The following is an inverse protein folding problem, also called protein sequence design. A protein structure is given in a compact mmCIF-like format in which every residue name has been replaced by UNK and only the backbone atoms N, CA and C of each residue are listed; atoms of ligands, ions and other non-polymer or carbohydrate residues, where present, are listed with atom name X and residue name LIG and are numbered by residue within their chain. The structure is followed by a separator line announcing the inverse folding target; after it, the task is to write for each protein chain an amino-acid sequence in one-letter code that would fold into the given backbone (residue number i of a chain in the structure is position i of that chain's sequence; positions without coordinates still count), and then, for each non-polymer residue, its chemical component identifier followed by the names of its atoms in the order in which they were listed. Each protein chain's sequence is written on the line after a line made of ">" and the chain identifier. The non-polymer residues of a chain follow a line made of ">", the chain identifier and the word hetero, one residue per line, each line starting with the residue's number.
data_IF_060854246296
#
_entry.id   IF_060854246296
#
_cell.length_a   1.000
_cell.length_b   1.000
_cell.length_c   1.000
_cell.angle_alpha   90.00
_cell.angle_beta   90.00
_cell.angle_gamma   90.00
#
_symmetry.space_group_name_H-M   'P 1'
#
loop_
_entity.id
_entity.type
_entity.pdbx_description
1 polymer ?
#
# COMPACT_ATOMS: atom_id res chain seq x y z
N UNK A 1 -55.46 37.19 -8.16
CA UNK A 1 -54.66 36.29 -8.93
C UNK A 1 -54.16 35.07 -8.32
N UNK A 2 -53.91 34.05 -9.11
CA UNK A 2 -53.74 32.44 -8.61
C UNK A 2 -52.32 32.10 -8.27
N UNK A 3 -52.41 31.59 -7.65
CA UNK A 3 -50.92 30.63 -7.34
C UNK A 3 -50.93 29.54 -6.75
N UNK A 4 -51.85 28.34 -6.43
CA UNK A 4 -51.45 27.34 -5.55
C UNK A 4 -50.47 26.64 -5.83
N UNK A 5 -49.56 25.90 -5.10
CA UNK A 5 -48.49 25.61 -4.98
C UNK A 5 -49.05 24.25 -4.47
N UNK A 6 -48.85 23.28 -5.46
CA UNK A 6 -49.19 21.93 -5.44
C UNK A 6 -47.67 20.99 -4.30
N UNK A 7 -48.96 20.57 -3.39
CA UNK A 7 -48.10 19.71 -2.48
C UNK A 7 -47.78 18.17 -3.48
N UNK A 8 -46.93 18.09 -3.19
CA UNK A 8 -46.11 16.68 -4.08
C UNK A 8 -46.03 15.70 -2.73
N UNK A 9 -46.90 14.65 -3.15
CA UNK A 9 -47.24 13.60 -2.27
C UNK A 9 -46.19 12.34 -2.63
N UNK A 10 -46.07 11.71 -1.12
CA UNK A 10 -45.01 10.83 -0.38
C UNK A 10 -45.60 9.29 -1.13
N UNK A 11 -44.60 8.83 -1.79
CA UNK A 11 -44.83 7.27 -2.22
C UNK A 11 -43.95 6.54 -1.47
N UNK A 12 -44.53 5.90 -0.39
CA UNK A 12 -43.54 4.68 0.26
C UNK A 12 -43.64 3.89 -0.16
N UNK A 13 -42.51 2.71 -0.84
CA UNK A 13 -42.51 1.37 -1.49
C UNK A 13 -41.04 1.45 -0.99
N UNK A 14 -40.48 0.90 -0.86
CA UNK A 14 -40.47 -1.23 0.06
C UNK A 14 -39.66 -1.33 0.11
N UNK A 15 -39.38 -1.67 1.05
CA UNK A 15 -37.94 -2.93 2.12
C UNK A 15 -38.64 -4.13 1.42
N UNK A 16 -37.00 -4.18 0.83
CA UNK A 16 -37.16 -6.17 0.54
C UNK A 16 -35.71 -5.95 1.34
N UNK A 17 -35.67 -6.83 2.45
CA UNK A 17 -34.63 -7.67 3.06
C UNK A 17 -34.95 -9.39 2.83
N UNK A 18 -33.63 -9.66 1.81
CA UNK A 18 -33.00 -10.93 1.56
C UNK A 18 -31.88 -11.14 2.18
N UNK A 19 -31.97 -12.14 3.51
CA UNK A 19 -30.99 -12.92 3.58
C UNK A 19 -30.47 -13.98 3.23
N UNK A 20 -29.33 -13.76 3.24
CA UNK A 20 -29.00 -14.82 2.67
C UNK A 20 -27.55 -14.87 2.80
N UNK A 21 -27.12 -15.56 4.55
CA UNK A 21 -25.56 -15.61 4.93
C UNK A 21 -25.46 -17.26 4.87
N UNK A 22 -24.26 -17.57 3.37
CA UNK A 22 -23.71 -18.58 3.70
C UNK A 22 -22.06 -18.94 4.50
N UNK A 23 -22.26 -18.87 5.48
CA UNK A 23 -20.85 -18.94 6.38
C UNK A 23 -20.50 -20.15 5.78
N UNK A 24 -19.43 -20.80 5.22
CA UNK A 24 -18.71 -22.25 5.81
C UNK A 24 -18.09 -22.63 6.70
N UNK A 25 -18.40 -23.39 8.01
CA UNK A 25 -17.83 -23.40 9.22
C UNK A 25 -16.63 -23.78 8.54
N UNK A 26 -15.06 -23.80 9.71
CA UNK A 26 -14.28 -24.45 9.55
C UNK A 26 -14.20 -25.86 10.51
N UNK A 27 -14.07 -26.60 9.62
CA UNK A 27 -13.78 -28.38 10.82
C UNK A 27 -12.52 -28.14 10.20
N UNK A 28 -12.28 -28.21 11.61
CA UNK A 28 -10.99 -28.97 12.37
C UNK A 28 -10.35 -30.03 11.48
N UNK A 29 -9.09 -30.19 11.21
CA UNK A 29 -8.75 -31.68 11.18
C UNK A 29 -6.39 -31.27 11.37
N UNK A 30 -6.90 -31.26 12.96
CA UNK A 30 -5.39 -31.91 13.52
C UNK A 30 -5.32 -33.62 12.89
N UNK A 31 -3.80 -33.30 12.25
CA UNK A 31 -3.03 -34.21 12.03
C UNK A 31 -1.99 -34.53 12.40
N UNK A 32 -1.23 -34.79 13.45
CA UNK A 32 -0.03 -34.92 14.09
C UNK A 32 0.80 -35.73 13.27
N UNK A 33 2.16 -35.57 13.01
CA UNK A 33 3.28 -36.81 12.57
C UNK A 33 4.68 -35.91 13.46
N UNK A 34 4.65 -35.66 14.64
CA UNK A 34 6.15 -35.84 14.96
C UNK A 34 7.20 -37.27 14.56
N UNK A 35 8.17 -36.96 14.22
CA UNK A 35 9.17 -37.74 14.28
C UNK A 35 10.41 -36.93 13.83
N UNK A 36 11.02 -36.43 14.56
CA UNK A 36 12.20 -36.30 14.49
C UNK A 36 12.92 -36.37 15.86
N UNK A 37 14.35 -37.69 15.43
CA UNK A 37 15.23 -37.43 16.30
C UNK A 37 16.49 -37.48 15.46
N UNK A 38 17.83 -36.88 16.33
CA UNK A 38 18.84 -36.44 15.97
C UNK A 38 19.95 -37.50 15.74
N UNK A 39 20.66 -37.31 14.98
CA UNK A 39 22.35 -37.40 14.94
C UNK A 39 23.17 -36.13 15.03
N UNK A 40 23.71 -36.45 15.90
CA UNK A 40 25.33 -35.29 16.39
C UNK A 40 26.04 -35.94 15.19
N UNK A 41 26.87 -34.89 14.88
CA UNK A 41 28.38 -35.02 14.49
C UNK A 41 29.29 -33.74 14.63
N UNK A 42 30.15 -33.18 15.64
CA UNK A 42 30.81 -32.23 15.85
C UNK A 42 31.91 -32.14 15.07
N UNK A 43 32.88 -31.64 14.59
CA UNK A 43 34.20 -30.93 14.27
C UNK A 43 34.20 -30.13 13.49
N UNK A 44 35.27 -28.72 12.86
CA UNK A 44 36.05 -28.23 13.71
C UNK A 44 36.37 -27.12 13.28
N UNK A 45 36.66 -26.06 14.06
CA UNK A 45 36.87 -24.76 13.70
C UNK A 45 38.54 -24.89 13.20
N UNK A 46 38.98 -24.82 11.76
CA UNK A 46 40.48 -23.97 11.82
C UNK A 46 40.29 -22.81 10.95
N UNK A 47 40.93 -21.60 11.67
CA UNK A 47 41.53 -20.80 11.20
C UNK A 47 43.02 -20.37 10.60
N UNK A 48 42.81 -20.21 9.36
CA UNK A 48 44.49 -19.40 9.03
C UNK A 48 44.00 -18.57 7.31
N UNK A 49 44.33 -17.65 7.55
CA UNK A 49 44.55 -16.48 6.19
C UNK A 49 46.26 -17.40 6.53
N UNK A 50 46.69 -17.36 5.37
CA UNK A 50 48.09 -15.94 5.00
C UNK A 50 47.76 -15.51 3.58
N UNK A 51 48.17 -14.22 3.42
CA UNK A 51 48.60 -13.00 2.51
C UNK A 51 49.15 -13.50 0.99
N UNK A 52 49.08 -12.85 0.33
CA UNK A 52 49.74 -12.25 -0.98
C UNK A 52 50.49 -13.61 -1.85
N UNK A 53 49.68 -13.25 -3.71
CA UNK A 53 50.98 -13.02 -4.09
C UNK A 53 49.95 -13.14 -5.68
N UNK A 54 50.16 -12.10 -6.51
CA UNK A 54 49.88 -11.85 -7.76
C UNK A 54 48.75 -11.24 -8.62
N UNK A 55 49.16 -10.23 -8.41
CA UNK A 55 48.41 -9.11 -9.77
C UNK A 55 48.66 -9.89 -11.09
N UNK A 56 47.51 -9.91 -12.37
CA UNK A 56 47.82 -9.81 -12.88
C UNK A 56 46.60 -9.02 -13.48
N UNK A 57 46.07 -7.99 -14.13
CA UNK A 57 46.78 -7.19 -15.06
C UNK A 57 44.70 -7.10 -15.48
N UNK A 58 44.64 -5.85 -16.27
CA UNK A 58 43.22 -5.14 -16.44
C UNK A 58 42.59 -6.07 -17.68
N UNK A 59 41.74 -6.05 -17.49
CA UNK A 59 40.37 -6.45 -18.69
C UNK A 59 39.94 -7.56 -18.12
N UNK A 60 38.76 -6.95 -17.57
CA UNK A 60 37.27 -7.98 -16.93
C UNK A 60 36.44 -6.72 -16.31
N UNK A 61 35.25 -6.11 -16.77
CA UNK A 61 34.80 -4.95 -15.96
C UNK A 61 33.40 -5.98 -15.61
N UNK A 62 33.37 -7.41 -15.78
CA UNK A 62 32.08 -8.09 -15.43
C UNK A 62 31.87 -8.87 -14.33
N UNK A 63 32.40 -8.33 -13.04
CA UNK A 63 32.20 -8.71 -11.79
C UNK A 63 31.30 -8.15 -10.95
N UNK A 64 29.68 -8.16 -11.34
CA UNK A 64 28.83 -7.20 -11.07
C UNK A 64 28.81 -7.54 -9.74
N UNK A 65 29.06 -6.31 -8.78
CA UNK A 65 28.37 -6.14 -7.60
C UNK A 65 27.02 -6.18 -8.01
N UNK A 66 26.22 -6.67 -7.41
CA UNK A 66 25.11 -6.96 -7.54
C UNK A 66 24.30 -5.42 -8.30
N UNK A 67 23.62 -4.74 -9.22
CA UNK A 67 23.25 -3.77 -9.69
C UNK A 67 22.69 -3.66 -8.19
N UNK A 68 22.35 -2.13 -7.86
CA UNK A 68 21.10 -1.51 -6.68
C UNK A 68 20.29 -1.83 -6.74
N UNK A 69 19.81 -2.93 -6.14
CA UNK A 69 18.69 -4.19 -6.88
C UNK A 69 17.65 -3.10 -6.99
N UNK A 70 17.24 -2.19 -6.02
CA UNK A 70 16.62 -1.33 -5.40
C UNK A 70 16.30 -0.43 -6.45
N UNK A 71 17.12 -0.04 -7.93
CA UNK A 71 16.89 1.18 -8.98
C UNK A 71 16.98 0.45 -9.93
N UNK A 72 16.46 0.34 -10.98
CA UNK A 72 17.25 -0.16 -12.19
C UNK A 72 16.64 1.40 -13.23
N UNK A 73 17.90 1.61 -13.92
CA UNK A 73 18.24 2.52 -14.94
C UNK A 73 17.86 2.01 -16.28
N UNK A 74 16.50 1.98 -16.64
CA UNK A 74 15.75 1.33 -17.82
C UNK A 74 15.02 -0.27 -17.72
N UNK A 75 14.68 -0.81 -18.83
CA UNK A 75 14.59 -1.99 -18.95
C UNK A 75 15.51 -3.14 -18.45
N UNK A 76 15.69 -3.91 -17.48
CA UNK A 76 17.07 -4.33 -16.62
C UNK A 76 15.73 -6.27 -16.81
N UNK A 77 16.40 -6.60 -18.04
CA UNK A 77 16.05 -8.34 -18.01
C UNK A 77 17.31 -8.99 -17.41
N UNK A 78 17.25 -9.86 -16.50
CA UNK A 78 17.75 -10.21 -15.87
C UNK A 78 17.33 -11.94 -16.10
N UNK A 79 18.71 -12.59 -17.05
CA UNK A 79 18.68 -14.05 -17.64
C UNK A 79 18.44 -14.78 -16.60
N UNK A 80 17.45 -15.70 -16.00
CA UNK A 80 16.94 -16.73 -15.04
C UNK A 80 17.89 -17.51 -15.22
N UNK A 81 18.51 -18.75 -14.09
CA UNK A 81 19.63 -19.49 -14.08
C UNK A 81 18.81 -21.07 -14.92
N UNK A 82 17.15 -20.82 -15.30
CA UNK A 82 16.65 -21.91 -16.63
C UNK A 82 16.83 -20.91 -17.84
N UNK A 83 17.23 -20.48 -17.78
CA UNK A 83 17.80 -19.03 -19.37
C UNK A 83 16.68 -18.47 -19.87
N UNK A 84 15.67 -18.29 -19.07
CA UNK A 84 14.35 -17.31 -19.49
C UNK A 84 14.93 -15.85 -19.03
N UNK A 85 14.75 -15.11 -20.15
CA UNK A 85 14.50 -13.64 -20.06
C UNK A 85 13.92 -12.91 -19.06
N UNK A 86 13.62 -12.62 -18.04
CA UNK A 86 12.56 -12.33 -17.20
C UNK A 86 12.75 -10.70 -16.64
N UNK A 87 11.84 -9.59 -17.50
CA UNK A 87 11.66 -8.05 -17.08
C UNK A 87 11.64 -8.03 -15.71
N UNK A 88 12.46 -7.24 -15.28
CA UNK A 88 12.16 -6.95 -14.08
C UNK A 88 11.42 -5.32 -13.90
N UNK A 89 11.39 -5.01 -14.48
CA UNK A 89 10.70 -3.25 -15.07
C UNK A 89 9.78 -3.23 -15.78
N UNK A 90 8.28 -4.05 -15.83
CA UNK A 90 7.51 -4.12 -16.57
C UNK A 90 7.18 -3.04 -16.83
N UNK A 91 6.61 -1.96 -15.94
CA UNK A 91 5.89 -0.58 -16.19
C UNK A 91 6.84 0.46 -15.93
N UNK A 92 7.92 0.39 -16.58
CA UNK A 92 8.93 1.44 -17.03
C UNK A 92 9.17 2.36 -15.59
N UNK A 93 8.82 1.78 -14.30
CA UNK A 93 8.97 3.47 -13.24
C UNK A 93 10.50 2.86 -12.97
N UNK A 94 10.96 1.97 -13.16
CA UNK A 94 12.58 2.35 -12.68
C UNK A 94 13.00 1.50 -11.45
N UNK A 95 12.06 0.94 -10.86
CA UNK A 95 12.06 0.12 -9.32
C UNK A 95 11.90 -1.46 -10.28
N UNK A 96 12.51 -2.82 -9.43
CA UNK A 96 12.23 -3.61 -10.12
C UNK A 96 11.08 -4.40 -9.17
N UNK A 97 10.77 -4.98 -9.86
CA UNK A 97 9.82 -6.23 -8.95
C UNK A 97 10.24 -6.75 -8.05
N UNK A 98 9.18 -6.90 -6.76
CA UNK A 98 9.86 -7.64 -5.46
C UNK A 98 10.00 -8.91 -5.88
N UNK A 99 10.91 -9.71 -5.25
CA UNK A 99 11.61 -11.22 -4.94
C UNK A 99 11.80 -11.90 -6.45
N UNK A 100 11.50 -13.57 -6.34
CA UNK A 100 12.43 -13.97 -7.47
C UNK A 100 13.98 -13.82 -7.56
N UNK A 101 14.14 -13.71 -9.08
CA UNK A 101 15.44 -12.94 -9.44
C UNK A 101 15.82 -11.73 -9.84
N UNK A 102 14.92 -11.10 -9.42
CA UNK A 102 14.79 -9.45 -9.88
C UNK A 102 15.68 -8.83 -8.38
N UNK A 103 14.60 -9.47 -6.96
CA UNK A 103 15.07 -8.88 -5.71
C UNK A 103 14.67 -7.56 -5.27
N UNK A 104 14.01 -6.85 -6.59
CA UNK A 104 13.72 -5.47 -5.52
C UNK A 104 12.71 -4.62 -5.25
N UNK A 105 11.87 -3.67 -5.27
CA UNK A 105 10.80 -3.39 -4.10
C UNK A 105 9.50 -2.83 -4.31
N UNK A 106 9.71 -2.92 -6.08
CA UNK A 106 8.31 -2.80 -6.70
C UNK A 106 7.30 -3.85 -5.85
N UNK A 107 6.29 -3.63 -5.52
CA UNK A 107 5.34 -4.53 -5.25
C UNK A 107 4.18 -4.66 -6.31
N UNK A 108 4.27 -3.66 -7.44
CA UNK A 108 3.29 -3.85 -8.46
C UNK A 108 3.53 -3.44 -10.08
N UNK A 109 4.77 -4.07 -9.69
CA UNK A 109 4.90 -3.91 -10.97
C UNK A 109 4.29 -4.25 -12.81
N UNK A 110 3.22 -4.25 -12.59
CA UNK A 110 2.50 -4.01 -13.37
C UNK A 110 1.86 -2.15 -13.71
N UNK A 111 2.18 -1.34 -13.09
CA UNK A 111 1.35 -0.15 -12.32
C UNK A 111 2.52 1.00 -12.32
N UNK A 112 3.00 1.04 -13.23
CA UNK A 112 4.06 2.41 -12.73
C UNK A 112 3.28 3.58 -11.83
N UNK A 113 2.49 3.48 -11.04
CA UNK A 113 2.15 4.28 -10.27
C UNK A 113 2.24 3.86 -8.55
N UNK A 114 2.73 2.42 -8.39
CA UNK A 114 2.79 1.59 -7.35
C UNK A 114 4.77 1.85 -7.48
N UNK A 115 5.09 1.95 -6.27
CA UNK A 115 6.55 1.81 -6.29
C UNK A 115 7.38 2.48 -4.76
N UNK A 116 8.31 1.84 -4.04
CA UNK A 116 8.87 2.36 -3.08
C UNK A 116 9.36 4.01 -2.86
N UNK A 117 8.83 5.01 -4.11
CA UNK A 117 9.71 6.40 -3.90
C UNK A 117 8.16 6.76 -3.75
N UNK A 118 7.16 6.47 -4.10
CA UNK A 118 6.00 7.06 -4.19
C UNK A 118 5.15 8.26 -3.42
N UNK A 119 4.85 9.31 -3.67
CA UNK A 119 4.86 10.50 -2.84
C UNK A 119 2.82 10.12 -2.43
N UNK A 120 2.10 10.89 -1.70
CA UNK A 120 0.69 11.04 -1.60
C UNK A 120 -0.19 10.79 -3.27
N UNK A 121 -1.05 9.96 -2.86
CA UNK A 121 -1.62 10.14 -4.64
C UNK A 121 -2.81 9.98 -4.59
N UNK A 122 -3.99 10.34 -5.27
CA UNK A 122 -5.37 10.26 -5.13
C UNK A 122 -5.94 9.77 -6.18
N UNK A 123 -5.03 8.71 -7.28
CA UNK A 123 -5.74 7.01 -8.07
C UNK A 123 -6.43 6.81 -7.14
N UNK A 124 -7.49 5.90 -7.72
CA UNK A 124 -8.45 4.88 -7.39
C UNK A 124 -7.39 3.56 -7.42
N UNK A 125 -7.36 3.35 -5.61
CA UNK A 125 -5.93 1.45 -6.30
C UNK A 125 -7.29 0.30 -6.70
N UNK A 126 -6.64 -0.68 -6.76
CA UNK A 126 -6.95 -1.90 -6.59
C UNK A 126 -7.28 -1.92 -5.39
N UNK A 127 -8.96 -2.68 -5.29
CA UNK A 127 -9.00 -3.42 -3.92
C UNK A 127 -7.99 -4.62 -3.65
N UNK A 128 -7.73 -4.44 -2.05
CA UNK A 128 -7.26 -5.29 -1.22
C UNK A 128 -6.52 -5.05 -0.47
N UNK A 129 -5.70 -5.75 0.50
CA UNK A 129 -4.75 -5.46 1.68
C UNK A 129 -3.19 -6.27 1.61
N UNK A 130 -2.49 -5.31 1.35
CA UNK A 130 -1.25 -5.59 1.25
C UNK A 130 -0.25 -4.79 0.21
N UNK A 131 1.13 -4.79 0.23
CA UNK A 131 1.95 -3.53 -0.76
C UNK A 131 1.47 -3.63 -1.74
N UNK A 132 1.08 -2.48 -2.44
CA UNK A 132 0.59 -2.05 -4.29
C UNK A 132 -0.82 -2.43 -3.82
N UNK A 133 -1.65 -2.25 -3.13
CA UNK A 133 -3.49 -2.50 -2.84
C UNK A 133 -3.95 -1.63 -1.83
N UNK A 134 -5.21 -1.42 -1.90
CA UNK A 134 -5.89 -0.20 -1.22
C UNK A 134 -5.55 1.13 -0.90
N UNK A 135 -4.05 1.70 -1.43
CA UNK A 135 -4.04 2.95 -1.87
C UNK A 135 -2.56 2.70 -1.19
N UNK A 136 -1.37 1.65 -0.65
CA UNK A 136 -0.39 1.57 -0.23
C UNK A 136 0.30 1.22 -1.95
N UNK A 137 0.84 3.32 -2.21
CA UNK A 137 1.37 3.78 -3.69
C UNK A 137 2.42 3.43 -3.53
N UNK A 138 3.05 3.09 -2.06
CA UNK A 138 4.68 3.36 -1.85
C UNK A 138 5.11 2.32 -1.42
N UNK A 139 4.85 1.25 -1.46
CA UNK A 139 5.33 -0.41 -1.28
C UNK A 139 5.65 -0.86 0.35
N UNK A 140 5.11 0.17 1.05
CA UNK A 140 5.97 -0.21 2.58
C UNK A 140 4.78 -0.96 3.34
N UNK A 141 3.74 -1.69 3.01
CA UNK A 141 2.96 -2.36 3.22
C UNK A 141 1.87 -1.70 4.33
N UNK A 142 1.75 -0.90 4.33
CA UNK A 142 0.49 0.11 5.15
C UNK A 142 0.19 1.73 4.34
N UNK A 143 -1.29 1.52 4.95
CA UNK A 143 -1.91 2.69 3.58
C UNK A 143 -1.95 3.78 4.57
N UNK A 144 -0.96 5.04 4.51
CA UNK A 144 -1.17 6.31 4.39
C UNK A 144 -1.82 7.57 4.19
N UNK A 145 -2.50 8.13 4.49
CA UNK A 145 -3.45 9.07 4.70
C UNK A 145 -2.95 10.55 4.75
N UNK A 146 -2.52 11.04 3.25
CA UNK A 146 -2.33 12.49 3.21
C UNK A 146 -2.86 13.52 4.12
N UNK A 147 -3.98 13.54 4.20
CA UNK A 147 -4.79 14.26 5.79
C UNK A 147 -5.26 13.77 6.52
N UNK A 148 -5.35 14.38 7.53
CA UNK A 148 -6.13 14.23 8.94
C UNK A 148 -8.14 13.16 8.34
N UNK A 149 -7.94 12.12 9.20
CA UNK A 149 -8.87 11.17 9.01
C UNK A 149 -9.80 11.32 10.40
N UNK A 150 -11.24 11.12 10.23
CA UNK A 150 -12.28 10.99 11.66
C UNK A 150 -12.04 12.59 12.28
N UNK A 151 -12.02 13.34 11.80
CA UNK A 151 -12.36 14.80 12.24
C UNK A 151 -14.13 14.98 12.72
N UNK A 152 -14.26 14.98 13.92
CA UNK A 152 -16.02 15.46 14.00
C UNK A 152 -16.58 16.81 13.19
N UNK A 153 -17.42 16.72 12.55
CA UNK A 153 -18.50 17.57 11.21
C UNK A 153 -18.76 18.84 12.10
N UNK A 154 -18.73 18.64 13.76
CA UNK A 154 -19.79 19.49 14.70
C UNK A 154 -18.27 20.48 15.12
N UNK A 155 -16.94 19.87 14.80
CA UNK A 155 -15.80 20.78 15.00
C UNK A 155 -15.56 20.88 16.77
N UNK A 156 -14.30 20.56 17.03
CA UNK A 156 -14.78 20.52 18.58
C UNK A 156 -14.59 22.03 18.88
N UNK A 157 -15.44 22.29 20.65
CA UNK A 157 -15.66 23.08 21.60
C UNK A 157 -14.70 23.34 22.34
N UNK A 158 -13.76 24.50 22.77
CA UNK A 158 -13.39 24.99 24.08
C UNK A 158 -12.41 24.19 24.03
N UNK A 159 -10.80 24.53 23.96
CA UNK A 159 -9.72 24.41 24.63
C UNK A 159 -8.80 23.18 23.26
N UNK A 160 -9.76 22.56 22.43
CA UNK A 160 -8.67 21.98 21.81
C UNK A 160 -8.24 22.50 20.33
N UNK A 161 -7.59 22.37 19.48
CA UNK A 161 -6.78 22.87 18.25
C UNK A 161 -8.15 23.01 17.30
N UNK A 162 -8.52 23.47 16.40
CA UNK A 162 -9.53 23.36 15.23
C UNK A 162 -8.48 22.83 14.07
N UNK A 163 -9.28 21.66 13.50
CA UNK A 163 -8.41 20.89 12.86
C UNK A 163 -9.11 20.94 11.17
N UNK A 164 -8.26 20.02 10.24
CA UNK A 164 -8.97 19.78 8.81
C UNK A 164 -9.01 18.25 8.42
N UNK A 165 -9.71 17.63 8.15
CA UNK A 165 -9.40 16.64 7.56
C UNK A 165 -10.96 16.23 7.48
N UNK A 166 -10.85 14.79 6.45
CA UNK A 166 -12.04 14.19 6.51
C UNK A 166 -12.94 13.44 7.43
N UNK A 167 -14.14 13.54 7.42
CA UNK A 167 -14.85 13.25 8.39
C UNK A 167 -15.19 11.48 8.81
N UNK A 168 -14.95 10.95 7.57
CA UNK A 168 -14.67 9.30 8.24
C UNK A 168 -13.26 9.22 8.56
N UNK A 169 -13.58 8.11 9.40
CA UNK A 169 -12.14 7.59 10.24
C UNK A 169 -10.92 6.58 9.08
N UNK A 170 -12.09 6.18 8.00
CA UNK A 170 -11.57 5.16 7.00
C UNK A 170 -11.75 5.47 5.68
N UNK A 171 -11.72 6.87 5.38
CA UNK A 171 -12.39 7.24 3.78
C UNK A 171 -11.15 6.30 3.06
N UNK A 172 -12.41 5.88 1.55
CA UNK A 172 -11.81 5.06 0.44
C UNK A 172 -10.42 5.81 0.03
N UNK A 173 -9.36 5.29 -0.33
CA UNK A 173 -7.79 6.19 -1.16
C UNK A 173 -8.84 6.16 -2.78
N UNK A 174 -8.25 7.32 -3.50
CA UNK A 174 -8.72 7.80 -4.68
C UNK A 174 -10.15 8.01 -4.96
N UNK A 175 -10.88 7.81 -3.74
CA UNK A 175 -12.40 8.16 -3.63
C UNK A 175 -12.80 9.77 -3.46
N UNK A 176 -13.60 10.34 -3.34
CA UNK A 176 -14.26 11.67 -3.23
C UNK A 176 -14.75 11.33 -1.54
N UNK A 177 -14.14 11.84 -0.64
CA UNK A 177 -14.99 11.78 0.54
C UNK A 177 -15.24 13.27 1.43
N UNK A 178 -16.31 13.49 2.21
CA UNK A 178 -16.18 14.53 2.58
C UNK A 178 -15.15 15.27 3.73
N UNK A 179 -14.63 16.49 3.76
CA UNK A 179 -13.74 16.81 4.23
C UNK A 179 -14.42 18.27 4.61
N UNK A 180 -14.28 18.93 5.89
CA UNK A 180 -14.20 19.71 6.93
C UNK A 180 -13.20 20.36 7.52
N UNK A 181 -13.21 22.10 7.11
CA UNK A 181 -12.49 22.76 7.86
C UNK A 181 -12.88 23.40 8.68
N UNK A 182 -12.11 22.84 10.21
CA UNK A 182 -12.83 24.22 11.74
C UNK A 182 -11.64 25.21 11.57
N UNK A 183 -12.67 26.31 11.76
CA UNK A 183 -11.48 27.49 11.96
C UNK A 183 -12.06 27.85 13.85
N UNK A 184 -11.24 28.59 14.29
CA UNK A 184 -11.30 29.28 15.31
C UNK A 184 -12.85 30.51 15.21
N UNK A 185 -13.42 30.22 16.52
CA UNK A 185 -14.88 31.18 16.35
C UNK A 185 -14.54 31.34 18.34
N UNK A 186 -14.46 32.58 18.89
CA UNK A 186 -13.99 32.82 19.98
C UNK A 186 -13.22 31.75 20.77
N UNK A 187 -13.73 31.45 21.65
CA UNK A 187 -13.28 30.37 22.41
C UNK A 187 -13.50 29.21 21.97
N UNK A 188 -14.34 28.21 20.62
CA UNK A 188 -14.59 27.15 20.93
C UNK A 188 -14.17 27.33 18.75
N UNK A 189 -14.02 26.11 18.04
CA UNK A 189 -14.66 25.89 16.86
C UNK A 189 -16.00 26.17 16.12
N UNK A 190 -15.50 26.56 14.79
CA UNK A 190 -16.67 26.37 14.05
C UNK A 190 -16.21 25.99 12.78
N UNK A 191 -17.47 24.93 11.65
CA UNK A 191 -17.41 24.73 10.56
C UNK A 191 -17.02 25.75 9.45
N UNK A 192 -16.14 26.09 8.84
CA UNK A 192 -15.56 26.89 7.87
C UNK A 192 -16.33 26.50 6.56
N UNK A 193 -15.78 25.27 6.19
CA UNK A 193 -15.83 24.59 5.47
C UNK A 193 -16.36 22.91 5.37
N UNK A 194 -17.28 22.53 3.94
CA UNK A 194 -17.66 21.20 4.07
C UNK A 194 -17.65 20.97 2.77
N UNK A 195 -16.93 20.42 2.19
CA UNK A 195 -16.34 19.77 0.93
C UNK A 195 -16.29 18.67 0.39
N UNK A 196 -15.99 18.39 -0.82
CA UNK A 196 -15.73 17.08 -1.10
C UNK A 196 -14.43 16.66 -1.61
N UNK A 197 -14.03 16.25 -1.57
CA UNK A 197 -12.34 16.14 -1.63
C UNK A 197 -11.35 14.52 -1.54
N UNK A 198 -10.70 14.43 -2.83
CA UNK A 198 -10.28 13.40 -2.94
C UNK A 198 -9.19 13.12 -2.04
N UNK A 199 -9.14 11.71 -1.53
CA UNK A 199 -8.64 11.07 -0.31
C UNK A 199 -7.39 10.44 -0.93
N UNK A 200 -6.45 11.35 -0.97
CA UNK A 200 -4.85 10.79 -1.13
C UNK A 200 -4.31 9.93 -0.10
N UNK A 201 -3.36 8.86 -0.54
CA UNK A 201 -3.29 7.92 0.04
C UNK A 201 -1.61 7.18 -0.48
N UNK A 202 -0.56 7.04 0.50
CA UNK A 202 0.24 6.31 -0.15
C UNK A 202 0.45 5.04 0.65
#
# INVERSE_FOLDING_TARGET
>A
MRRAWRISGALAAGITIVAACTFPSPELRDDLVLDASPNDDVLAADTSSPSEAGAPDASNPDVLAPPDADRIDGDAAITAPDGQVVNCDEDNDRFAKVGGVCGGFDCDDSNGNVRPDRDFNTLTPIPGTGPGKGGDWNCNGTVEYELKVGVDERCPLLGVACEAGFVNAQPTCGSMARFVVCEKNGLGCRKASDTLRAVGCR
#
